data_IF_581014628957
#
_entry.id   IF_581014628957
#
_cell.length_a   1.000
_cell.length_b   1.000
_cell.length_c   1.000
_cell.angle_alpha   90.00
_cell.angle_beta   90.00
_cell.angle_gamma   90.00
#
_symmetry.space_group_name_H-M   'P 1'
#
loop_
_entity.id
_entity.type
_entity.pdbx_description
1 polymer ?
#
# COMPACT_ATOMS: atom_id res chain seq x y z
N UNK A 1 4.94 2.32 -21.65
CA UNK A 1 4.03 1.75 -21.46
C UNK A 1 3.29 2.45 -19.73
N UNK A 2 2.11 2.43 -19.61
CA UNK A 2 2.24 2.87 -18.31
C UNK A 2 1.96 1.94 -17.36
N UNK A 3 2.47 1.55 -15.74
CA UNK A 3 2.65 0.64 -15.28
C UNK A 3 1.37 0.60 -13.74
N UNK A 4 0.68 -0.28 -13.60
CA UNK A 4 -0.27 -0.25 -12.51
C UNK A 4 0.21 0.02 -11.13
N UNK A 5 -0.16 0.97 -10.31
CA UNK A 5 0.82 1.06 -9.00
C UNK A 5 0.07 1.17 -7.96
N UNK A 6 0.10 0.42 -6.99
CA UNK A 6 -0.50 0.41 -5.31
C UNK A 6 0.67 1.19 -4.61
N UNK A 7 0.23 1.93 -4.15
CA UNK A 7 0.70 2.89 -2.63
C UNK A 7 -0.18 2.21 -1.78
N UNK A 8 0.51 1.90 -0.28
CA UNK A 8 -0.38 1.85 1.10
C UNK A 8 0.58 3.18 1.97
N UNK A 9 -0.18 3.90 2.46
CA UNK A 9 0.38 4.03 3.78
C UNK A 9 -0.61 3.83 5.08
N UNK A 10 0.39 3.32 6.45
CA UNK A 10 -0.43 2.90 7.60
C UNK A 10 -0.23 4.26 8.74
N UNK A 11 -0.81 4.79 9.03
CA UNK A 11 -1.02 5.56 9.92
C UNK A 11 -1.69 5.49 11.51
N UNK A 12 -1.00 5.88 12.46
CA UNK A 12 -1.99 5.38 13.55
C UNK A 12 -3.31 6.01 13.61
N UNK A 13 -4.47 4.84 14.02
CA UNK A 13 -5.75 4.97 14.13
C UNK A 13 -6.46 6.70 14.83
N UNK A 14 -6.84 7.42 13.99
CA UNK A 14 -7.71 8.60 14.08
C UNK A 14 -6.34 9.83 14.55
N UNK A 15 -5.43 9.50 13.59
CA UNK A 15 -4.16 10.66 13.65
C UNK A 15 -4.22 11.80 12.33
N UNK A 16 -4.92 11.12 11.33
CA UNK A 16 -5.47 11.50 10.20
C UNK A 16 -6.48 12.80 10.08
N UNK A 17 -6.15 14.54 10.74
CA UNK A 17 -7.15 15.23 10.34
C UNK A 17 -8.00 14.69 8.68
N UNK A 18 -9.33 14.94 8.64
CA UNK A 18 -10.11 15.32 8.02
C UNK A 18 -9.75 15.91 6.62
N UNK A 19 -9.25 17.35 7.48
CA UNK A 19 -8.81 18.64 6.82
C UNK A 19 -7.18 17.87 5.38
N UNK A 20 -6.77 17.27 6.23
CA UNK A 20 -4.90 17.29 6.12
C UNK A 20 -5.53 16.27 4.24
N UNK A 21 -6.15 14.90 4.91
CA UNK A 21 -6.50 14.27 3.92
C UNK A 21 -7.44 14.45 2.77
N UNK A 22 -8.53 15.24 2.72
CA UNK A 22 -9.06 16.01 1.70
C UNK A 22 -8.30 17.04 0.43
N UNK A 23 -7.40 17.48 1.27
CA UNK A 23 -6.43 18.17 0.61
C UNK A 23 -5.51 17.68 0.11
N UNK A 24 -4.90 16.33 0.30
CA UNK A 24 -4.22 15.51 0.01
C UNK A 24 -5.02 14.99 -1.68
N UNK A 25 -6.14 14.46 -1.55
CA UNK A 25 -6.62 13.65 -2.33
C UNK A 25 -7.27 14.52 -3.54
N UNK A 26 -7.79 15.86 -3.07
CA UNK A 26 -7.93 16.85 -4.31
C UNK A 26 -6.85 16.79 -5.05
N UNK A 27 -5.82 17.17 -4.61
CA UNK A 27 -5.08 17.71 -5.04
C UNK A 27 -3.99 16.60 -5.94
N UNK A 28 -3.91 15.25 -5.53
CA UNK A 28 -3.87 14.05 -6.30
C UNK A 28 -4.37 13.99 -7.45
N UNK A 29 -5.58 14.41 -7.21
CA UNK A 29 -6.91 13.69 -8.17
C UNK A 29 -6.63 15.08 -9.37
N UNK A 30 -6.52 16.41 -8.96
CA UNK A 30 -5.97 17.12 -9.88
C UNK A 30 -4.52 17.06 -10.98
N UNK A 31 -4.00 16.64 -10.41
CA UNK A 31 -2.24 16.25 -11.15
C UNK A 31 -3.16 14.83 -12.44
N UNK A 32 -4.18 14.22 -12.00
CA UNK A 32 -4.37 13.26 -12.87
C UNK A 32 -5.68 12.97 -13.74
N UNK A 33 -6.63 13.96 -13.24
CA UNK A 33 -7.89 14.36 -14.02
C UNK A 33 -8.23 15.67 -13.77
N UNK A 34 -8.85 16.00 -14.86
CA UNK A 34 -9.62 17.51 -15.09
C UNK A 34 -10.48 17.74 -13.78
N UNK A 35 -10.70 19.56 -13.38
CA UNK A 35 -10.85 19.78 -12.71
C UNK A 35 -12.77 19.66 -12.63
N UNK A 36 -12.98 19.43 -13.85
CA UNK A 36 -14.56 20.01 -14.39
C UNK A 36 -15.42 18.20 -14.22
N UNK A 37 -14.20 17.22 -14.03
CA UNK A 37 -14.45 15.66 -14.15
C UNK A 37 -15.32 15.26 -13.02
N UNK A 38 -15.91 14.14 -13.20
CA UNK A 38 -16.68 13.29 -11.79
C UNK A 38 -15.59 12.23 -11.29
N UNK A 39 -15.86 11.94 -9.92
CA UNK A 39 -15.33 11.34 -9.15
C UNK A 39 -16.58 11.01 -8.53
N UNK A 40 -16.06 9.02 -8.21
CA UNK A 40 -17.61 8.45 -7.66
C UNK A 40 -16.96 8.01 -6.29
N UNK A 41 -17.74 8.28 -4.97
CA UNK A 41 -17.77 7.79 -3.80
C UNK A 41 -19.02 6.81 -3.37
N UNK A 42 -18.51 4.93 -3.49
CA UNK A 42 -19.23 4.47 -3.05
C UNK A 42 -19.93 4.51 -4.34
N UNK A 43 -19.93 4.48 -5.43
CA UNK A 43 -20.71 4.69 -6.52
C UNK A 43 -21.44 6.67 -6.51
N UNK A 44 -21.46 7.19 -5.55
CA UNK A 44 -21.73 8.23 -5.57
C UNK A 44 -21.09 8.96 -6.42
N UNK A 45 -21.77 9.60 -7.32
CA UNK A 45 -20.97 10.72 -8.56
C UNK A 45 -20.57 12.25 -7.65
N UNK A 46 -19.50 12.63 -7.64
CA UNK A 46 -19.17 14.14 -6.81
C UNK A 46 -18.13 14.69 -8.01
N UNK A 47 -18.69 16.30 -8.06
CA UNK A 47 -17.93 16.80 -9.25
C UNK A 47 -16.23 17.00 -8.79
N UNK A 48 -15.49 16.86 -9.37
CA UNK A 48 -14.01 17.07 -8.63
C UNK A 48 -13.80 18.82 -7.64
N UNK A 49 -14.07 19.86 -8.26
CA UNK A 49 -13.92 20.84 -7.85
C UNK A 49 -15.08 20.65 -6.20
N UNK A 50 -16.35 19.81 -6.24
CA UNK A 50 -16.92 19.91 -4.48
C UNK A 50 -16.21 19.10 -3.57
N UNK A 51 -15.28 17.56 -4.63
CA UNK A 51 -14.39 16.99 -3.14
C UNK A 51 -14.23 17.43 -2.11
N UNK A 52 -13.31 18.18 -2.31
CA UNK A 52 -13.02 18.92 -0.85
C UNK A 52 -14.32 19.17 0.52
N UNK A 53 -14.97 19.89 -0.01
CA UNK A 53 -16.03 20.32 0.60
C UNK A 53 -17.15 19.06 0.69
N UNK A 54 -17.00 17.89 -0.29
CA UNK A 54 -17.89 16.81 0.17
C UNK A 54 -16.80 15.65 1.49
N UNK A 55 -15.70 15.64 1.49
CA UNK A 55 -14.84 14.72 2.45
C UNK A 55 -14.73 15.95 3.80
N UNK A 56 -14.54 16.74 3.86
CA UNK A 56 -14.56 17.80 4.83
C UNK A 56 -15.69 17.77 5.87
N UNK A 57 -16.68 17.07 5.22
CA UNK A 57 -18.26 16.76 6.14
C UNK A 57 -17.44 15.97 7.64
N UNK A 58 -18.16 16.19 8.65
CA UNK A 58 -17.72 15.87 9.50
C UNK A 58 -17.99 14.26 10.04
N UNK A 59 -18.44 13.66 9.24
CA UNK A 59 -19.09 12.14 9.10
C UNK A 59 -18.21 11.25 8.56
N UNK A 60 -17.09 12.03 7.76
CA UNK A 60 -16.63 10.98 6.79
C UNK A 60 -15.14 10.52 7.82
N UNK A 61 -15.26 9.07 8.16
CA UNK A 61 -14.25 8.39 8.89
C UNK A 61 -13.34 7.15 7.73
N UNK A 62 -14.54 6.90 6.37
CA UNK A 62 -13.62 6.49 5.68
C UNK A 62 -14.40 6.70 3.96
N UNK A 63 -13.31 6.27 3.20
CA UNK A 63 -13.79 6.92 1.97
C UNK A 63 -13.18 5.84 0.85
N UNK A 64 -13.85 5.78 -0.40
CA UNK A 64 -12.96 5.04 -1.50
C UNK A 64 -13.15 6.11 -2.76
N UNK A 65 -12.78 7.18 -2.95
CA UNK A 65 -12.34 7.79 -4.21
C UNK A 65 -12.33 7.35 -5.38
N UNK A 66 -13.00 7.12 -6.66
CA UNK A 66 -13.10 6.06 -7.76
C UNK A 66 -12.91 7.24 -8.86
N UNK A 67 -11.59 7.37 -9.70
CA UNK A 67 -12.26 7.95 -11.39
C UNK A 67 -10.99 6.42 -12.17
N UNK A 68 -11.60 6.76 -13.88
CA UNK A 68 -11.16 5.84 -14.37
C UNK A 68 -10.04 4.86 -13.97
N UNK A 69 -8.54 5.70 -13.61
CA UNK A 69 -7.74 4.97 -13.36
C UNK A 69 -7.01 5.35 -12.34
N UNK A 70 -7.67 6.15 -11.34
CA UNK A 70 -7.18 6.42 -10.21
C UNK A 70 -7.99 5.70 -9.06
N UNK A 71 -7.57 5.50 -7.67
CA UNK A 71 -8.70 4.81 -6.59
C UNK A 71 -7.82 5.41 -5.35
N UNK A 72 -8.04 6.15 -4.55
CA UNK A 72 -7.51 6.48 -3.03
C UNK A 72 -9.10 6.33 -2.18
N UNK A 73 -8.46 5.55 -0.91
CA UNK A 73 -9.45 4.79 -0.03
C UNK A 73 -8.74 5.74 1.16
N UNK A 74 -9.89 5.44 2.12
CA UNK A 74 -9.35 5.64 3.60
C UNK A 74 -10.09 4.54 4.33
N UNK A 75 -9.17 3.83 5.07
CA UNK A 75 -9.58 2.51 5.55
C UNK A 75 -9.29 2.27 7.09
N UNK A 76 -10.15 2.77 8.55
CA UNK A 76 -9.75 2.86 9.48
C UNK A 76 -9.88 1.23 10.25
N UNK A 77 -8.98 0.73 10.36
CA UNK A 77 -8.82 -0.59 10.98
C UNK A 77 -8.93 -0.89 12.25
N UNK A 78 -9.69 -0.25 13.27
CA UNK A 78 -10.41 -0.24 14.33
C UNK A 78 -9.74 -1.20 15.15
N UNK A 79 -9.87 -2.33 15.11
CA UNK A 79 -9.27 -3.78 15.51
C UNK A 79 -8.03 -3.70 15.74
N UNK A 80 -7.34 -2.93 15.01
CA UNK A 80 -5.73 -3.27 14.61
C UNK A 80 -5.27 -2.14 14.90
N UNK A 81 -5.61 -0.96 15.21
CA UNK A 81 -5.56 0.33 15.63
C UNK A 81 -4.33 1.18 14.65
N UNK A 82 -5.01 1.13 13.66
CA UNK A 82 -4.79 1.62 12.23
C UNK A 82 -5.32 2.23 11.22
N UNK A 83 -5.14 3.49 10.65
CA UNK A 83 -5.70 3.64 9.51
C UNK A 83 -4.67 3.68 7.98
N UNK A 84 -5.24 3.53 7.19
CA UNK A 84 -4.78 2.70 6.28
C UNK A 84 -5.27 3.32 4.99
N UNK A 85 -4.54 4.10 4.24
CA UNK A 85 -4.68 4.71 2.88
C UNK A 85 -4.40 4.07 1.99
N UNK A 86 -5.12 3.38 0.88
CA UNK A 86 -4.72 2.90 -0.89
C UNK A 86 -4.71 4.05 -1.50
N UNK A 87 -3.22 3.90 -2.12
CA UNK A 87 -3.90 4.20 -3.48
C UNK A 87 -3.50 3.80 -5.00
N UNK A 88 -4.18 3.42 -6.00
CA UNK A 88 -4.24 2.43 -6.96
C UNK A 88 -4.17 3.51 -8.20
N UNK A 89 -2.88 3.47 -8.99
CA UNK A 89 -2.80 4.46 -10.03
C UNK A 89 -2.31 4.35 -11.10
N UNK A 90 -2.12 4.65 -12.24
CA UNK A 90 -1.11 4.56 -13.43
C UNK A 90 -0.40 5.65 -13.35
N UNK A 91 1.03 4.91 -13.15
CA UNK A 91 2.42 5.78 -13.41
C UNK A 91 3.45 5.62 -14.72
N UNK A 92 3.87 6.52 -14.87
CA UNK A 92 4.98 6.63 -16.31
C UNK A 92 5.90 5.76 -16.25
N UNK A 93 6.42 5.63 -14.88
CA UNK A 93 7.48 4.19 -14.35
C UNK A 93 7.70 4.18 -12.97
N UNK A 94 8.24 3.39 -12.32
CA UNK A 94 8.58 3.38 -10.93
C UNK A 94 9.23 4.55 -9.99
N UNK A 95 10.15 5.46 -11.03
CA UNK A 95 10.70 6.57 -10.02
C UNK A 95 9.41 7.96 -10.50
N UNK A 96 8.72 7.72 -11.20
CA UNK A 96 7.65 9.09 -11.27
C UNK A 96 6.70 8.70 -10.30
N UNK A 97 6.60 7.12 -10.17
CA UNK A 97 5.53 6.81 -9.27
C UNK A 97 5.77 7.24 -7.88
N UNK A 98 6.89 6.82 -7.39
CA UNK A 98 8.22 7.80 -6.06
C UNK A 98 7.18 8.95 -5.71
N UNK A 99 7.62 10.07 -6.85
CA UNK A 99 7.36 11.49 -6.62
C UNK A 99 5.78 11.75 -6.34
N UNK A 100 5.56 10.93 -6.90
CA UNK A 100 3.83 11.41 -7.04
C UNK A 100 3.10 11.27 -5.69
N UNK A 101 3.65 9.90 -4.97
CA UNK A 101 2.89 9.82 -3.53
C UNK A 101 3.41 10.42 -2.61
N UNK A 102 4.81 11.08 -3.20
CA UNK A 102 5.72 12.11 -1.72
C UNK A 102 4.82 12.79 -1.02
N UNK A 103 3.89 13.16 -1.62
CA UNK A 103 3.23 13.95 -1.36
C UNK A 103 2.35 13.61 0.05
N UNK A 104 1.94 12.55 -0.10
CA UNK A 104 1.08 11.79 1.04
C UNK A 104 2.13 11.01 2.17
N UNK A 105 3.30 10.89 2.29
CA UNK A 105 4.52 10.49 3.17
C UNK A 105 4.67 11.79 3.70
N UNK A 106 4.75 12.93 3.18
CA UNK A 106 5.34 13.83 3.90
C UNK A 106 4.32 15.00 4.54
N UNK A 107 3.29 14.70 4.61
CA UNK A 107 2.48 15.54 5.00
C UNK A 107 1.05 14.83 6.04
N UNK A 108 1.51 13.64 6.57
CA UNK A 108 0.41 12.53 6.67
C UNK A 108 1.52 12.20 8.18
N UNK A 109 0.78 11.39 9.13
CA UNK A 109 1.60 10.88 10.19
C UNK A 109 1.64 9.51 10.04
N UNK A 110 2.92 8.55 10.09
CA UNK A 110 3.61 7.33 9.37
C UNK A 110 3.90 6.51 10.26
N UNK A 111 3.39 5.24 9.90
CA UNK A 111 3.96 4.27 10.93
C UNK A 111 4.82 3.58 9.98
N UNK A 112 3.94 3.08 8.61
CA UNK A 112 4.96 2.84 7.35
C UNK A 112 4.48 3.08 5.86
N UNK A 113 4.92 2.96 4.62
CA UNK A 113 4.47 2.59 3.30
C UNK A 113 5.46 2.41 3.05
N UNK A 114 4.23 1.86 1.78
CA UNK A 114 5.20 1.09 0.53
C UNK A 114 4.66 1.30 -0.70
N UNK A 115 5.61 1.05 -1.83
CA UNK A 115 4.91 1.11 -3.45
C UNK A 115 5.14 -0.06 -4.37
N UNK A 116 4.16 -0.55 -4.84
CA UNK A 116 4.63 -1.82 -5.49
C UNK A 116 3.68 -2.20 -6.71
N UNK A 117 4.53 -2.74 -7.44
CA UNK A 117 3.12 -3.08 -8.75
C UNK A 117 1.56 -3.45 -8.39
N UNK A 118 0.92 -3.06 -8.61
CA UNK A 118 -1.04 -3.73 -7.98
C UNK A 118 -0.81 -5.15 -8.97
N UNK A 119 -0.01 -6.18 -9.42
CA UNK A 119 -0.47 -6.78 -10.32
C UNK A 119 0.38 -8.15 -9.10
N UNK A 120 1.58 -7.79 -9.16
CA UNK A 120 2.27 -8.33 -8.27
C UNK A 120 1.51 -8.50 -6.98
N UNK A 121 1.46 -6.99 -6.38
CA UNK A 121 0.49 -7.24 -5.28
C UNK A 121 -0.50 -7.91 -4.89
N UNK A 122 -1.28 -8.11 -5.76
CA UNK A 122 -2.74 -8.88 -5.98
C UNK A 122 -2.27 -10.39 -5.78
N UNK A 123 -1.49 -10.65 -7.03
CA UNK A 123 -1.09 -12.44 -7.10
C UNK A 123 -0.24 -12.98 -5.45
N UNK A 124 0.50 -12.00 -5.11
CA UNK A 124 1.22 -12.35 -3.89
C UNK A 124 0.12 -12.59 -2.70
N UNK A 125 -1.68 -12.12 -2.70
CA UNK A 125 -2.00 -12.09 -1.58
C UNK A 125 -3.72 -13.04 -1.82
N UNK A 126 -3.94 -13.35 -2.96
CA UNK A 126 -4.74 -13.59 -3.60
C UNK A 126 -4.80 -15.37 -3.51
N UNK A 127 -6.14 -15.53 -2.23
CA UNK A 127 -6.01 -16.56 -1.96
C UNK A 127 -7.31 -17.50 -2.87
N UNK A 128 -8.41 -17.08 -3.25
CA UNK A 128 -9.25 -17.46 -3.82
C UNK A 128 -9.08 -18.19 -4.59
N UNK A 129 -9.10 -19.58 -5.36
CA UNK A 129 -8.71 -20.46 -6.52
C UNK A 129 -9.98 -19.94 -7.65
N UNK A 130 -10.73 -19.34 -7.85
CA UNK A 130 -11.79 -18.45 -8.84
C UNK A 130 -10.95 -17.61 -8.97
N UNK A 131 -10.15 -16.59 -8.02
CA UNK A 131 -9.58 -15.32 -9.13
C UNK A 131 -8.73 -15.67 -10.12
N UNK A 132 -7.89 -16.69 -9.53
CA UNK A 132 -7.08 -17.66 -10.87
C UNK A 132 -7.53 -18.05 -12.17
N UNK A 133 -9.09 -18.76 -12.12
CA UNK A 133 -9.92 -19.07 -12.99
C UNK A 133 -10.55 -18.05 -13.73
N UNK A 134 -10.78 -17.19 -12.97
CA UNK A 134 -11.22 -16.11 -14.25
C UNK A 134 -10.43 -15.24 -15.10
N UNK A 135 -8.91 -15.35 -14.41
CA UNK A 135 -7.82 -14.57 -15.42
C UNK A 135 -6.91 -15.45 -15.92
N UNK A 136 -8.02 -17.23 -16.36
CA UNK A 136 -6.99 -18.07 -16.69
C UNK A 136 -5.21 -18.03 -16.36
N UNK A 137 -5.12 -18.00 -15.06
CA UNK A 137 -3.99 -18.37 -14.39
C UNK A 137 -3.67 -20.06 -13.84
N UNK A 138 -2.57 -20.47 -14.02
CA UNK A 138 -2.57 -21.21 -13.64
C UNK A 138 -2.04 -21.33 -12.28
N UNK A 139 -2.98 -21.84 -11.46
CA UNK A 139 -2.52 -22.26 -9.92
C UNK A 139 -2.48 -23.28 -9.07
N UNK A 140 -2.64 -24.69 -9.79
CA UNK A 140 -2.60 -26.04 -9.60
C UNK A 140 -1.57 -26.41 -9.13
N UNK A 141 -0.01 -25.80 -9.23
CA UNK A 141 0.93 -25.96 -8.96
C UNK A 141 1.44 -25.10 -7.44
N UNK A 142 0.61 -24.39 -6.79
CA UNK A 142 0.84 -23.42 -6.09
C UNK A 142 0.40 -24.57 -4.67
N UNK A 143 1.07 -23.99 -3.76
CA UNK A 143 0.44 -24.73 -2.18
C UNK A 143 -1.08 -24.58 -1.97
N UNK A 144 -1.84 -25.56 -1.53
CA UNK A 144 -3.23 -25.27 -1.17
C UNK A 144 -3.45 -25.52 0.21
N UNK A 145 -4.18 -25.13 1.07
CA UNK A 145 -5.04 -25.68 2.05
C UNK A 145 -6.40 -25.82 2.21
N UNK A 146 -7.07 -26.51 2.96
CA UNK A 146 -8.68 -26.86 3.02
C UNK A 146 -8.34 -26.45 4.57
N UNK A 147 -9.63 -25.44 4.93
CA UNK A 147 -10.57 -25.18 6.20
C UNK A 147 -11.53 -26.13 5.82
N UNK A 148 -11.10 -26.88 7.25
CA UNK A 148 -12.39 -28.18 7.61
C UNK A 148 -13.80 -27.41 7.86
N UNK A 149 -13.74 -26.26 8.56
CA UNK A 149 -14.59 -25.26 9.21
C UNK A 149 -15.55 -24.77 8.64
N UNK A 150 -14.78 -24.47 7.20
CA UNK A 150 -15.65 -23.46 6.13
C UNK A 150 -15.43 -24.33 4.71
N UNK A 151 -15.48 -25.55 4.72
CA UNK A 151 -15.19 -26.85 3.50
C UNK A 151 -15.07 -26.01 2.73
N UNK A 152 -13.73 -25.46 2.71
CA UNK A 152 -13.06 -24.52 1.09
C UNK A 152 -11.26 -24.73 1.15
N UNK A 153 -11.67 -24.88 0.00
CA UNK A 153 -10.07 -24.59 -0.33
C UNK A 153 -9.23 -23.85 -0.86
N UNK A 154 -8.12 -23.22 -0.35
CA UNK A 154 -7.76 -21.67 -1.16
C UNK A 154 -6.50 -21.96 -0.92
N UNK A 155 -5.84 -20.86 -1.51
CA UNK A 155 -4.13 -21.10 -1.59
C UNK A 155 -3.21 -20.60 -0.87
N UNK A 156 -2.50 -20.76 -0.22
CA UNK A 156 -1.77 -20.79 0.82
C UNK A 156 -0.56 -19.59 0.25
N UNK A 157 -0.80 -18.56 0.61
CA UNK A 157 -0.14 -17.25 0.27
C UNK A 157 1.22 -17.16 1.58
N UNK A 158 1.20 -17.70 2.51
CA UNK A 158 1.63 -17.61 3.83
C UNK A 158 3.40 -17.22 3.51
N UNK A 159 3.73 -18.27 2.52
CA UNK A 159 4.95 -17.90 2.35
C UNK A 159 5.77 -17.01 1.01
N UNK A 160 4.77 -16.56 0.27
CA UNK A 160 5.02 -15.63 -0.58
C UNK A 160 5.64 -14.36 -0.37
N UNK A 161 6.74 -13.77 -1.00
CA UNK A 161 7.48 -12.87 -0.12
C UNK A 161 6.58 -11.86 -0.49
N UNK A 162 5.65 -11.59 -1.22
CA UNK A 162 5.43 -10.43 -0.89
C UNK A 162 3.70 -10.18 -0.49
N UNK A 163 3.76 -11.29 0.35
CA UNK A 163 2.75 -11.59 1.35
C UNK A 163 2.28 -9.90 2.05
N UNK A 164 0.95 -10.13 2.57
CA UNK A 164 0.65 -8.79 3.20
C UNK A 164 -0.29 -9.65 4.43
N UNK A 165 0.82 -9.03 5.85
CA UNK A 165 -0.12 -9.30 6.91
C UNK A 165 -0.94 -8.19 7.70
N UNK A 166 -1.80 -8.11 8.07
CA UNK A 166 -2.09 -6.86 9.40
C UNK A 166 -2.10 -7.55 10.36
N UNK A 167 -1.65 -6.52 11.69
CA UNK A 167 -1.20 -6.78 13.39
C UNK A 167 -1.79 -5.48 13.59
N UNK A 168 -1.89 -5.78 14.84
CA UNK A 168 -2.26 -4.46 15.87
C UNK A 168 -0.65 -3.56 15.67
N UNK A 169 -0.99 -2.32 15.16
CA UNK A 169 -0.45 -0.84 15.42
C UNK A 169 0.52 -1.24 14.24
N UNK A 170 0.18 -1.97 13.24
CA UNK A 170 1.28 -1.96 11.91
C UNK A 170 0.88 -3.10 10.73
N UNK A 171 1.17 -2.64 9.34
CA UNK A 171 1.17 -4.05 8.14
C UNK A 171 2.36 -4.37 8.02
N UNK A 172 2.59 -5.84 7.99
CA UNK A 172 3.60 -6.37 7.69
C UNK A 172 3.44 -6.74 5.91
N UNK A 173 4.54 -6.02 5.27
CA UNK A 173 4.63 -6.03 3.63
C UNK A 173 6.05 -5.58 3.35
N UNK A 174 5.99 -6.11 2.34
CA UNK A 174 8.23 -5.60 1.73
C UNK A 174 7.33 -5.12 0.31
N UNK A 175 8.23 -4.21 -0.25
CA UNK A 175 8.07 -3.60 -1.60
C UNK A 175 9.67 -3.14 -2.11
N UNK A 176 10.03 -2.68 -3.58
CA UNK A 176 11.06 -1.97 -3.65
C UNK A 176 11.38 -1.04 -2.86
N UNK A 177 10.53 0.21 -2.75
CA UNK A 177 10.36 1.30 -2.28
C UNK A 177 9.49 1.14 -0.92
N UNK A 178 10.18 1.43 0.60
CA UNK A 178 9.19 1.46 1.56
C UNK A 178 10.00 2.95 2.51
N UNK A 179 8.57 3.13 3.23
CA UNK A 179 9.24 4.28 3.79
C UNK A 179 8.55 4.01 5.46
N UNK A 180 9.57 4.03 6.64
CA UNK A 180 9.32 3.46 7.69
C UNK A 180 9.28 5.00 8.50
N UNK A 181 8.25 5.11 9.97
CA UNK A 181 8.26 5.75 10.84
C UNK A 181 8.94 5.56 11.95
N UNK A 182 9.15 6.32 13.24
CA UNK A 182 9.38 6.49 14.23
C UNK A 182 8.91 4.47 14.58
N UNK A 183 7.64 4.19 14.39
CA UNK A 183 7.27 2.76 14.76
C UNK A 183 8.35 1.70 15.28
N UNK A 184 9.16 2.20 13.66
CA UNK A 184 10.37 0.68 13.19
C UNK A 184 11.80 1.76 13.82
N UNK A 185 11.94 3.03 13.81
CA UNK A 185 12.78 3.15 13.89
C UNK A 185 13.72 3.67 15.14
N UNK A 186 12.78 3.42 16.09
CA UNK A 186 12.88 3.43 17.72
C UNK A 186 14.02 2.33 18.16
N UNK A 187 14.06 1.30 17.13
CA UNK A 187 14.34 -0.38 18.10
C UNK A 187 15.71 0.14 17.25
N UNK A 188 16.92 0.82 18.15
CA UNK A 188 17.87 0.90 17.57
C UNK A 188 18.86 -0.47 16.75
N UNK A 189 18.88 -1.53 17.11
CA UNK A 189 18.78 -2.97 16.04
C UNK A 189 18.27 -2.50 14.77
N UNK A 190 17.00 -2.26 14.77
CA UNK A 190 16.63 -2.10 12.76
C UNK A 190 17.36 -1.02 12.29
N UNK A 191 17.48 -0.10 12.88
CA UNK A 191 18.03 1.27 13.00
C UNK A 191 19.30 1.42 12.36
N UNK A 192 20.66 0.57 12.88
CA UNK A 192 21.73 0.23 12.69
C UNK A 192 21.60 -0.26 11.18
N UNK A 193 20.95 -1.41 11.59
CA UNK A 193 21.09 -2.71 10.48
C UNK A 193 20.50 -1.77 8.92
N UNK A 194 19.36 -1.01 9.02
CA UNK A 194 19.19 -0.25 7.64
C UNK A 194 20.42 0.60 7.85
N UNK A 195 21.26 1.60 8.20
CA UNK A 195 22.00 2.22 8.05
C UNK A 195 23.60 1.28 7.23
N UNK A 196 23.70 0.16 8.04
CA UNK A 196 24.80 -0.72 7.41
C UNK A 196 24.45 -1.43 6.13
N UNK A 197 23.21 -1.58 5.35
CA UNK A 197 22.77 -2.54 4.78
C UNK A 197 21.90 -2.04 3.64
N UNK A 198 21.27 -1.46 3.71
CA UNK A 198 20.45 -0.53 2.47
C UNK A 198 20.55 0.81 1.87
N UNK A 199 20.54 1.34 1.13
CA UNK A 199 20.49 2.50 0.20
C UNK A 199 19.36 3.29 1.09
N UNK A 200 19.22 4.14 2.10
CA UNK A 200 18.24 5.06 2.25
C UNK A 200 18.50 6.49 2.43
N UNK A 201 17.30 7.38 2.72
CA UNK A 201 17.09 9.00 2.47
C UNK A 201 16.04 8.72 4.05
N UNK A 202 17.12 9.97 4.74
CA UNK A 202 16.33 10.31 6.18
C UNK A 202 15.79 11.61 5.79
N UNK A 203 14.59 11.88 6.00
CA UNK A 203 13.82 13.06 6.19
C UNK A 203 12.89 13.29 6.98
N UNK A 204 12.58 14.18 8.26
CA UNK A 204 12.04 14.18 9.50
C UNK A 204 12.35 12.87 10.08
N UNK A 205 11.25 12.31 10.44
CA UNK A 205 10.96 11.05 11.09
C UNK A 205 10.70 10.37 10.67
N UNK A 206 11.07 10.14 9.43
CA UNK A 206 10.60 8.88 8.03
C UNK A 206 12.22 8.71 8.08
N UNK A 207 11.97 6.94 7.18
CA UNK A 207 13.40 6.20 6.65
C UNK A 207 12.69 5.78 5.78
N UNK A 208 12.95 6.40 4.25
CA UNK A 208 13.35 5.80 2.87
C UNK A 208 14.12 4.91 3.04
N UNK A 209 13.75 3.42 2.64
CA UNK A 209 14.37 2.36 2.17
C UNK A 209 14.21 2.20 0.63
N UNK A 210 15.56 1.72 -0.38
CA UNK A 210 16.03 1.28 -1.53
C UNK A 210 16.07 0.04 -1.21
N UNK A 211 15.30 -0.72 -1.43
CA UNK A 211 15.48 -2.21 -1.92
C UNK A 211 15.81 -2.35 -2.98
N UNK A 212 15.47 -1.71 -4.04
CA UNK A 212 15.21 -2.20 -5.17
C UNK A 212 14.61 -1.18 -6.41
N UNK A 213 15.91 -0.75 -7.49
CA UNK A 213 15.47 0.15 -8.63
C UNK A 213 14.06 -0.71 -9.62
N UNK A 214 13.61 -1.65 -9.22
CA UNK A 214 12.87 -2.30 -10.12
C UNK A 214 11.77 -2.62 -9.13
N UNK A 215 10.46 -3.03 -9.89
CA UNK A 215 9.34 -4.27 -9.42
C UNK A 215 10.21 -5.21 -9.05
N UNK A 216 9.25 -6.11 -8.00
CA UNK A 216 9.83 -7.01 -7.42
C UNK A 216 9.36 -8.36 -8.61
N UNK A 217 9.55 -9.54 -8.67
CA UNK A 217 9.17 -10.70 -9.52
C UNK A 217 8.69 -11.83 -8.47
N UNK A 218 7.99 -12.71 -9.23
CA UNK A 218 7.68 -13.75 -8.42
C UNK A 218 8.83 -14.87 -8.26
N UNK A 219 9.48 -14.79 -9.45
CA UNK A 219 10.46 -15.77 -9.57
C UNK A 219 12.11 -15.07 -9.76
N UNK A 220 11.70 -14.26 -9.07
CA UNK A 220 13.51 -13.85 -9.08
C UNK A 220 13.87 -14.08 -7.81
N UNK A 221 15.19 -15.03 -7.51
CA UNK A 221 15.35 -15.54 -6.47
C UNK A 221 16.21 -14.50 -5.48
N UNK A 222 17.00 -13.20 -6.00
CA UNK A 222 17.24 -12.14 -5.49
C UNK A 222 15.82 -11.57 -4.95
N UNK A 223 15.26 -11.36 -5.89
CA UNK A 223 13.58 -10.29 -5.08
C UNK A 223 13.21 -11.01 -3.97
N UNK A 224 13.08 -12.43 -3.75
CA UNK A 224 12.65 -13.47 -2.73
C UNK A 224 13.58 -13.13 -1.69
N UNK A 225 14.82 -13.29 -1.54
CA UNK A 225 16.10 -13.11 -0.70
C UNK A 225 15.67 -11.94 -0.26
N UNK A 226 15.82 -10.92 -0.72
CA UNK A 226 16.05 -9.02 0.00
C UNK A 226 14.26 -8.90 0.68
N UNK A 227 13.56 -9.57 -0.53
CA UNK A 227 12.28 -9.42 0.25
C UNK A 227 11.70 -10.04 1.98
N UNK A 228 12.70 -11.41 2.23
CA UNK A 228 12.66 -12.17 3.18
C UNK A 228 13.23 -11.67 4.25
N UNK A 229 14.96 -10.78 4.21
CA UNK A 229 15.59 -10.64 4.64
C UNK A 229 14.81 -9.23 5.38
N UNK A 230 14.59 -8.32 4.61
CA UNK A 230 13.93 -7.30 4.91
C UNK A 230 13.03 -7.35 5.76
N UNK A 231 12.08 -8.55 5.81
CA UNK A 231 10.81 -9.03 6.94
C UNK A 231 10.99 -9.35 8.09
N UNK A 232 12.11 -10.50 8.04
CA UNK A 232 12.75 -10.62 9.28
C UNK A 232 13.60 -9.68 10.11
N UNK A 233 14.67 -8.99 9.07
CA UNK A 233 14.80 -7.32 10.25
C UNK A 233 13.57 -6.70 10.96
N UNK A 234 12.59 -6.27 10.10
CA UNK A 234 11.60 -4.74 10.51
C UNK A 234 10.40 -5.60 11.92
N UNK A 235 9.99 -6.99 11.48
CA UNK A 235 8.69 -7.73 12.02
C UNK A 235 9.48 -8.73 12.96
N UNK A 236 10.57 -9.12 12.92
CA UNK A 236 10.92 -10.19 14.21
C UNK A 236 10.32 -11.43 13.63
N UNK A 237 10.11 -12.07 12.29
CA UNK A 237 10.22 -13.40 12.08
C UNK A 237 11.63 -14.03 11.94
#
# INVERSE_FOLDING_TARGET
MLEKIYFELVSPLNKISPQSISNLVVSFFNNHIHLDDYVYNFGKKVKLKNLNNYLQKKTIKYFSIESKNLTISLNPLDSHKISQIIIKFTSKNFKTAIEEVQVFINNLPLISARLNNSEYEFWQNANDPLEYTTENKPYKHLKVRYDEMLDYTFIDTSENPGRRIIKVGYIEAVSPIMWIGDYFLNKESIKTSILNSYQHLFFKNICQINLSNKWFKEKNMEDIKIQNNMRSLLFNN
#
